data_IF_124488885779
#
_entry.id   IF_124488885779
#
_cell.length_a   1.000
_cell.length_b   1.000
_cell.length_c   1.000
_cell.angle_alpha   90.00
_cell.angle_beta   90.00
_cell.angle_gamma   90.00
#
_symmetry.space_group_name_H-M   'P 1'
#
loop_
_entity.id
_entity.type
_entity.pdbx_description
1 polymer ?
#
# COMPACT_ATOMS: atom_id res chain seq x y z
N UNK A 1 7.90 9.93 37.49
CA UNK A 1 7.12 8.59 37.48
C UNK A 1 7.24 8.92 35.53
N UNK A 2 7.83 8.43 34.70
CA UNK A 2 7.97 9.26 33.40
C UNK A 2 7.19 8.43 32.53
N UNK A 3 5.67 8.79 32.20
CA UNK A 3 4.33 8.65 31.64
C UNK A 3 5.30 7.89 30.10
N UNK A 4 4.35 6.96 30.30
CA UNK A 4 4.68 6.26 28.53
C UNK A 4 3.63 7.43 27.60
N UNK A 5 4.09 7.41 26.26
CA UNK A 5 4.14 8.20 25.45
C UNK A 5 2.65 7.15 24.65
N UNK A 6 1.49 7.37 24.41
CA UNK A 6 0.43 6.52 23.76
C UNK A 6 -0.25 7.32 22.30
N UNK A 7 -0.48 6.91 21.32
CA UNK A 7 -1.48 7.61 20.65
C UNK A 7 -2.86 7.15 20.82
N UNK A 8 -3.80 8.25 20.58
CA UNK A 8 -5.22 7.87 21.06
C UNK A 8 -6.04 8.35 19.64
N UNK A 9 -6.88 7.71 18.84
CA UNK A 9 -7.30 7.39 18.27
C UNK A 9 -8.90 7.97 18.43
N UNK A 10 -9.55 8.77 18.31
CA UNK A 10 -10.40 9.52 18.67
C UNK A 10 -11.45 9.54 17.98
N UNK A 11 -12.11 8.64 17.34
CA UNK A 11 -13.43 8.28 15.99
C UNK A 11 -14.49 9.50 16.58
N UNK A 12 -14.89 10.09 15.34
CA UNK A 12 -16.19 11.36 15.81
C UNK A 12 -17.68 10.46 15.89
N UNK A 13 -18.28 10.57 16.67
CA UNK A 13 -19.52 10.33 17.23
C UNK A 13 -20.62 10.36 15.88
N UNK A 14 -20.64 9.85 15.17
CA UNK A 14 -21.40 9.38 14.00
C UNK A 14 -20.89 7.44 13.92
N UNK A 15 -22.60 7.22 13.60
CA UNK A 15 -22.77 6.16 14.03
C UNK A 15 -22.03 5.20 12.53
N UNK A 16 -21.83 5.29 11.69
CA UNK A 16 -20.85 4.63 10.47
C UNK A 16 -19.72 4.57 10.77
N UNK A 17 -18.58 5.68 11.54
CA UNK A 17 -17.58 5.74 12.10
C UNK A 17 -17.24 5.16 13.49
N UNK A 18 -17.97 4.55 14.26
CA UNK A 18 -18.39 4.19 15.27
C UNK A 18 -18.13 2.42 14.98
N UNK A 19 -19.03 2.06 13.98
CA UNK A 19 -19.47 1.00 13.45
C UNK A 19 -17.62 0.66 13.10
N UNK A 20 -17.10 1.66 12.38
CA UNK A 20 -15.75 0.82 11.83
C UNK A 20 -14.83 0.68 12.68
N UNK A 21 -14.98 1.83 13.73
CA UNK A 21 -14.10 1.21 15.30
C UNK A 21 -14.22 0.29 15.62
N UNK A 22 -15.41 -0.45 15.46
CA UNK A 22 -15.72 -1.45 16.40
C UNK A 22 -15.13 -2.47 15.69
N UNK A 23 -15.47 -2.37 14.55
CA UNK A 23 -14.46 -3.21 13.56
C UNK A 23 -13.34 -3.33 13.88
N UNK A 24 -12.47 -2.93 13.92
CA UNK A 24 -11.16 -2.26 14.04
C UNK A 24 -10.41 -2.72 14.89
N UNK A 25 -11.02 -2.81 16.41
CA UNK A 25 -11.16 -3.45 17.52
C UNK A 25 -11.20 -4.81 17.93
N UNK A 26 -12.16 -5.44 17.19
CA UNK A 26 -12.19 -6.33 16.88
C UNK A 26 -10.83 -7.35 15.98
N UNK A 27 -10.47 -6.78 15.09
CA UNK A 27 -9.56 -7.05 14.25
C UNK A 27 -8.12 -7.26 15.11
N UNK A 28 -7.97 -5.90 16.04
CA UNK A 28 -6.70 -5.55 16.61
C UNK A 28 -6.97 -6.56 17.44
N UNK A 29 -7.82 -6.81 18.44
CA UNK A 29 -7.68 -7.71 19.63
C UNK A 29 -7.57 -9.32 19.13
N UNK A 30 -8.22 -9.97 17.97
CA UNK A 30 -7.34 -11.18 17.22
C UNK A 30 -5.96 -11.16 17.05
N UNK A 31 -5.74 -9.94 16.59
CA UNK A 31 -4.22 -10.11 16.01
C UNK A 31 -3.35 -9.57 16.93
N UNK A 32 -3.25 -9.07 17.99
CA UNK A 32 -2.46 -9.00 19.27
C UNK A 32 -3.03 -9.91 20.38
N UNK A 33 -3.68 -10.71 19.84
CA UNK A 33 -4.13 -12.35 20.98
C UNK A 33 -3.16 -13.19 20.12
N UNK A 34 -3.04 -12.87 18.69
CA UNK A 34 -2.35 -14.02 17.99
C UNK A 34 -0.89 -13.69 17.94
N UNK A 35 -0.27 -12.37 18.08
CA UNK A 35 0.90 -12.55 18.30
C UNK A 35 0.78 -11.19 18.77
N UNK A 36 1.33 -11.64 20.43
CA UNK A 36 1.14 -10.69 21.80
C UNK A 36 2.70 -9.37 21.66
N UNK A 37 3.77 -10.29 20.97
CA UNK A 37 4.91 -9.64 20.77
C UNK A 37 5.44 -8.66 19.70
N UNK A 38 4.35 -8.27 18.58
CA UNK A 38 4.00 -8.13 17.14
C UNK A 38 5.13 -7.97 16.22
N UNK A 39 5.84 -9.64 16.32
CA UNK A 39 7.06 -10.07 15.56
C UNK A 39 6.26 -9.36 14.26
N UNK A 40 5.10 -9.91 13.89
CA UNK A 40 4.59 -9.34 12.83
C UNK A 40 4.13 -8.03 12.25
N UNK A 41 4.69 -6.87 13.19
CA UNK A 41 4.36 -5.64 13.04
C UNK A 41 3.28 -5.12 12.77
N UNK A 42 2.23 -5.25 13.11
CA UNK A 42 1.15 -4.54 13.29
C UNK A 42 0.73 -3.88 14.18
N UNK A 43 0.34 -2.62 13.87
CA UNK A 43 0.33 -2.20 15.36
C UNK A 43 -0.15 -2.56 16.85
N UNK A 44 -0.09 -2.28 18.08
CA UNK A 44 -0.77 -3.00 18.78
C UNK A 44 -1.19 -1.67 19.71
N UNK A 45 -2.87 -2.35 19.46
CA UNK A 45 -3.93 -1.44 20.21
C UNK A 45 -3.68 -1.66 21.81
N UNK A 46 -3.64 -1.10 22.84
CA UNK A 46 -3.04 -0.88 24.51
C UNK A 46 -4.26 -1.26 25.09
N UNK A 47 -5.22 -0.76 24.72
CA UNK A 47 -6.89 -0.40 25.27
C UNK A 47 -7.78 0.40 23.99
N UNK A 48 -9.05 0.70 24.95
CA UNK A 48 -9.96 1.35 24.04
C UNK A 48 -10.82 1.53 25.35
N UNK A 49 -11.62 2.85 24.97
CA UNK A 49 -12.92 2.92 25.36
C UNK A 49 -13.90 4.48 24.84
N UNK A 50 -15.11 4.60 25.68
CA UNK A 50 -15.95 5.23 25.29
C UNK A 50 -15.78 6.64 26.46
N UNK A 51 -15.59 8.13 25.43
CA UNK A 51 -15.63 9.13 26.12
C UNK A 51 -16.18 9.96 25.52
N UNK A 52 -17.53 10.75 26.30
CA UNK A 52 -18.37 11.89 25.69
C UNK A 52 -18.93 11.26 24.12
N UNK A 53 -19.02 9.88 24.20
CA UNK A 53 -19.63 9.39 22.74
C UNK A 53 -18.79 9.21 21.84
N UNK A 54 -17.27 9.59 21.95
CA UNK A 54 -16.55 9.11 21.01
C UNK A 54 -15.95 7.52 21.78
N UNK A 55 -15.52 6.60 20.56
CA UNK A 55 -14.75 5.71 20.71
C UNK A 55 -13.12 6.22 20.53
N UNK A 56 -12.47 5.60 21.76
CA UNK A 56 -10.64 6.02 21.79
C UNK A 56 -10.42 4.76 21.80
N UNK A 57 -9.56 4.54 21.04
CA UNK A 57 -8.33 3.59 20.69
C UNK A 57 -7.04 3.94 20.89
N UNK A 58 -6.52 3.24 21.84
CA UNK A 58 -5.15 3.78 22.42
C UNK A 58 -4.04 2.70 21.66
N UNK A 59 -3.20 2.92 21.35
CA UNK A 59 -2.31 2.61 20.57
C UNK A 59 -0.80 2.99 21.29
N UNK A 60 0.66 2.26 20.89
CA UNK A 60 1.63 2.77 20.97
C UNK A 60 2.14 3.58 20.44
N UNK A 61 2.98 4.70 20.74
CA UNK A 61 3.25 5.68 19.90
C UNK A 61 4.40 5.14 18.73
N UNK A 62 4.36 5.72 17.69
CA UNK A 62 4.98 5.18 16.78
C UNK A 62 5.66 6.90 15.95
N UNK A 63 6.55 6.70 15.09
CA UNK A 63 7.18 8.03 14.49
C UNK A 63 6.26 8.15 13.28
N UNK A 64 6.84 9.27 12.65
CA UNK A 64 5.78 9.11 10.83
C UNK A 64 5.25 8.38 10.00
N UNK A 65 4.37 8.27 9.57
CA UNK A 65 3.90 7.84 7.97
C UNK A 65 5.47 8.04 7.36
N UNK A 66 5.24 6.74 6.51
CA UNK A 66 6.46 6.77 5.29
C UNK A 66 5.94 7.85 4.08
N UNK A 67 4.55 8.32 4.03
CA UNK A 67 4.07 9.19 3.37
C UNK A 67 4.42 10.79 4.02
N UNK A 68 4.23 11.16 5.18
CA UNK A 68 4.45 12.12 6.00
C UNK A 68 6.87 12.67 5.85
N UNK A 69 6.97 11.46 6.38
CA UNK A 69 8.55 11.54 6.06
C UNK A 69 8.85 12.16 4.37
N UNK A 70 8.41 11.27 3.59
CA UNK A 70 8.75 11.45 1.93
C UNK A 70 8.26 12.86 2.00
N UNK A 71 7.29 13.18 2.11
CA UNK A 71 6.61 14.59 1.96
C UNK A 71 7.57 15.90 2.81
N UNK A 72 7.92 15.54 3.86
CA UNK A 72 8.86 16.50 4.83
C UNK A 72 10.28 16.42 4.33
N UNK A 73 10.87 15.26 3.19
CA UNK A 73 11.65 15.59 2.83
C UNK A 73 11.70 15.84 0.94
N UNK A 74 10.70 16.64 0.70
CA UNK A 74 10.28 17.20 -0.11
C UNK A 74 10.28 15.90 -1.53
N UNK A 75 9.41 15.30 -1.54
CA UNK A 75 8.67 14.44 -2.25
C UNK A 75 10.49 13.17 -2.72
N UNK A 76 11.49 13.31 -1.81
CA UNK A 76 12.62 12.71 -2.48
C UNK A 76 12.26 10.80 -2.07
N UNK A 77 12.81 10.27 -2.63
CA UNK A 77 12.96 8.58 -3.07
C UNK A 77 13.81 8.37 -1.49
N UNK A 78 12.87 7.22 -1.34
CA UNK A 78 13.81 6.21 -0.63
C UNK A 78 15.14 5.37 -0.87
N UNK A 79 16.01 5.03 -0.44
CA UNK A 79 17.30 4.23 -0.89
C UNK A 79 16.88 2.67 -1.13
N UNK A 80 17.58 2.23 -2.18
CA UNK A 80 16.80 0.92 -2.60
C UNK A 80 17.31 -0.08 -1.30
N UNK A 81 18.33 -0.07 -0.48
CA UNK A 81 18.20 -0.38 0.85
C UNK A 81 17.05 -0.65 1.98
N UNK A 82 16.64 0.71 2.01
CA UNK A 82 15.55 0.46 2.89
C UNK A 82 14.42 0.33 2.46
N UNK A 83 14.20 0.86 0.90
CA UNK A 83 13.34 0.29 0.13
C UNK A 83 13.05 -1.41 0.28
N UNK A 84 14.02 -2.27 0.57
CA UNK A 84 14.07 -3.60 0.65
C UNK A 84 14.02 -3.70 1.78
N UNK A 85 13.92 -3.41 2.87
CA UNK A 85 14.06 -3.60 4.50
C UNK A 85 12.59 -3.54 4.91
N UNK A 86 12.00 -2.43 4.66
CA UNK A 86 10.63 -1.75 4.34
C UNK A 86 9.76 -2.81 4.01
N UNK A 87 9.99 -3.04 2.68
CA UNK A 87 9.35 -3.46 1.47
C UNK A 87 9.01 -5.37 2.16
N UNK A 88 9.97 -6.20 2.57
CA UNK A 88 10.32 -7.36 2.98
C UNK A 88 9.25 -7.11 4.84
N UNK A 89 9.52 -6.20 5.30
CA UNK A 89 8.43 -5.78 6.94
C UNK A 89 7.00 -5.85 6.50
N UNK A 90 6.60 -5.22 5.50
CA UNK A 90 5.17 -4.90 4.79
C UNK A 90 5.09 -6.05 4.38
N UNK A 91 5.38 -6.61 3.58
CA UNK A 91 5.08 -7.89 2.59
C UNK A 91 4.96 -9.47 4.40
N UNK A 92 5.80 -9.16 4.87
CA UNK A 92 5.76 -9.81 6.79
C UNK A 92 4.73 -9.93 7.08
N UNK A 93 4.13 -8.47 7.64
CA UNK A 93 2.90 -8.10 7.98
C UNK A 93 1.48 -8.60 7.58
N UNK A 94 1.53 -8.17 6.37
CA UNK A 94 0.58 -8.37 5.77
C UNK A 94 0.09 -9.91 4.97
N UNK A 95 1.39 -10.63 4.55
CA UNK A 95 1.48 -12.48 4.67
C UNK A 95 0.59 -12.52 6.40
N UNK A 96 0.97 -12.20 7.07
CA UNK A 96 0.50 -12.45 8.98
C UNK A 96 -0.90 -12.39 8.90
N UNK A 97 -1.73 -11.20 8.25
CA UNK A 97 -3.15 -11.01 7.87
C UNK A 97 -3.66 -11.90 7.27
N UNK A 98 -2.88 -11.98 5.86
CA UNK A 98 -3.58 -13.44 5.18
C UNK A 98 -3.30 -14.75 5.92
N UNK A 99 -2.66 -15.28 6.55
CA UNK A 99 -2.60 -16.38 7.28
C UNK A 99 -3.59 -16.56 8.25
N UNK A 100 -4.13 -15.37 8.19
CA UNK A 100 -5.37 -15.21 9.46
C UNK A 100 -6.86 -14.86 9.34
N UNK A 101 -6.55 -15.30 7.39
CA UNK A 101 -7.78 -14.80 6.46
C UNK A 101 -7.95 -13.50 6.85
N UNK A 102 -7.95 -12.57 6.51
CA UNK A 102 -7.68 -11.08 6.66
C UNK A 102 -7.26 -10.69 5.31
N UNK A 103 -7.96 -9.47 4.64
CA UNK A 103 -7.19 -8.29 4.05
C UNK A 103 -7.37 -7.21 4.56
N UNK A 104 -6.31 -6.34 4.42
CA UNK A 104 -6.72 -5.39 4.43
C UNK A 104 -7.20 -4.14 3.70
N UNK A 105 -7.50 -4.15 2.71
CA UNK A 105 -7.93 -3.58 1.97
C UNK A 105 -7.59 -1.95 1.45
N UNK A 106 -6.87 -1.31 2.29
CA UNK A 106 -6.56 0.19 2.82
C UNK A 106 -4.73 0.39 2.41
N UNK A 107 -4.70 -0.73 2.42
CA UNK A 107 -2.81 -0.25 2.31
C UNK A 107 -2.92 0.71 1.16
N UNK A 108 -1.99 1.70 2.04
CA UNK A 108 -0.87 3.22 1.50
C UNK A 108 0.42 3.14 2.46
N UNK A 109 1.18 4.47 1.97
CA UNK A 109 1.99 5.29 2.58
C UNK A 109 1.55 5.51 3.95
N UNK A 110 0.62 5.75 3.51
CA UNK A 110 0.10 6.76 4.96
C UNK A 110 -0.51 6.10 6.42
N UNK A 111 -0.63 4.34 6.17
CA UNK A 111 -0.69 3.51 6.43
C UNK A 111 0.13 2.02 7.02
N UNK A 112 1.41 3.05 6.26
CA UNK A 112 2.76 2.33 6.86
C UNK A 112 3.52 3.66 7.56
N UNK A 113 3.79 2.45 8.69
CA UNK A 113 4.46 3.97 10.04
C UNK A 113 5.84 3.39 10.69
N UNK A 114 6.71 4.32 10.71
CA UNK A 114 8.19 4.10 11.01
C UNK A 114 7.88 3.81 13.04
N UNK A 115 8.51 2.78 13.24
CA UNK A 115 8.45 2.80 14.46
C UNK A 115 9.36 4.03 15.26
N UNK A 116 10.22 4.28 14.71
CA UNK A 116 10.92 5.86 15.18
C UNK A 116 11.63 6.38 13.81
N UNK A 117 11.31 7.53 13.38
CA UNK A 117 11.68 8.25 12.16
C UNK A 117 12.46 9.44 11.94
N UNK A 118 13.31 8.87 13.25
CA UNK A 118 14.81 9.76 13.41
C UNK A 118 15.86 10.21 11.90
N UNK A 119 16.07 10.68 11.75
CA UNK A 119 17.15 10.84 10.16
C UNK A 119 18.49 11.75 10.74
N UNK A 120 19.11 11.54 9.69
CA UNK A 120 20.67 12.43 9.70
C UNK A 120 20.39 13.25 8.42
N UNK A 121 20.50 14.43 7.94
CA UNK A 121 20.54 15.26 6.97
C UNK A 121 22.19 14.60 6.27
N UNK A 122 22.20 14.81 5.82
CA UNK A 122 23.34 14.72 4.14
C UNK A 122 23.14 15.71 2.93
N UNK A 123 24.09 16.58 2.76
CA UNK A 123 23.86 17.27 1.36
C UNK A 123 24.07 16.01 0.30
N UNK A 124 23.15 16.29 -0.42
CA UNK A 124 23.24 15.50 -2.14
C UNK A 124 23.86 16.38 -3.13
N UNK A 125 24.79 16.22 -3.22
CA UNK A 125 26.14 16.99 -4.03
C UNK A 125 25.32 16.71 -5.71
N UNK A 126 24.25 15.80 -6.06
CA UNK A 126 23.99 15.34 -7.19
C UNK A 126 22.43 16.36 -7.36
N UNK A 127 21.74 16.55 -6.43
CA UNK A 127 20.53 16.90 -6.53
C UNK A 127 20.91 18.63 -5.97
N UNK A 128 21.74 18.66 -5.53
CA UNK A 128 22.34 20.39 -4.72
C UNK A 128 21.54 20.61 -3.48
N UNK A 129 20.69 19.98 -2.55
CA UNK A 129 19.72 20.22 -1.60
C UNK A 129 20.01 18.88 -0.52
N UNK A 130 19.78 19.50 0.63
CA UNK A 130 19.48 18.44 1.83
C UNK A 130 18.70 17.46 1.18
N UNK A 131 18.91 16.37 1.96
CA UNK A 131 18.37 15.16 1.86
C UNK A 131 18.46 14.58 3.55
N UNK A 132 16.97 13.91 3.66
CA UNK A 132 16.90 13.17 5.08
C UNK A 132 16.87 12.06 4.78
N UNK A 133 18.15 11.12 5.87
CA UNK A 133 18.30 9.25 5.67
C UNK A 133 17.90 9.23 6.63
N UNK A 134 16.67 8.29 6.77
CA UNK A 134 16.31 7.44 7.94
C UNK A 134 17.91 7.34 8.89
N UNK A 135 17.45 6.73 9.87
CA UNK A 135 18.08 6.25 10.83
C UNK A 135 18.14 4.51 10.92
N UNK A 136 16.77 4.01 11.22
CA UNK A 136 15.75 2.90 11.48
C UNK A 136 14.86 2.64 10.60
N UNK A 137 14.66 1.81 9.95
CA UNK A 137 13.21 1.61 8.56
C UNK A 137 12.49 0.39 9.04
N UNK A 138 12.44 0.16 10.60
CA UNK A 138 11.63 -0.46 11.02
C UNK A 138 10.25 0.43 10.76
N UNK A 139 9.20 -0.14 10.25
CA UNK A 139 7.94 -0.20 10.39
C UNK A 139 6.96 -0.75 10.86
N UNK A 140 5.75 -0.40 10.81
CA UNK A 140 4.49 -1.13 11.59
C UNK A 140 3.27 -0.84 10.31
N UNK A 141 2.37 -1.93 10.17
CA UNK A 141 1.20 -1.17 9.80
C UNK A 141 0.05 -1.02 10.51
N UNK A 142 -0.07 0.03 9.94
CA UNK A 142 -1.83 0.54 10.52
C UNK A 142 -2.70 0.56 10.27
N UNK A 143 -4.33 1.38 10.53
CA UNK A 143 -5.50 1.32 10.21
C UNK A 143 -5.85 0.28 9.87
N UNK A 144 -6.54 -1.05 10.55
CA UNK A 144 -6.92 -2.12 9.99
C UNK A 144 -8.84 -1.78 10.38
N UNK A 145 -9.29 -0.56 10.28
CA UNK A 145 -11.02 -0.73 10.06
C UNK A 145 -11.48 -0.42 9.01
N UNK A 146 -10.75 -0.99 8.05
CA UNK A 146 -11.17 -1.58 6.59
C UNK A 146 -10.72 -2.87 6.40
N UNK A 147 -10.21 -3.43 7.09
CA UNK A 147 -9.77 -5.01 7.47
C UNK A 147 -11.15 -5.87 7.27
N UNK A 148 -10.87 -6.85 6.42
CA UNK A 148 -12.14 -7.94 6.21
C UNK A 148 -11.95 -9.04 6.37
N UNK A 149 -12.66 -10.23 7.17
CA UNK A 149 -12.56 -11.45 7.01
C UNK A 149 -13.01 -12.38 5.88
N UNK A 150 -12.67 -12.99 5.61
CA UNK A 150 -12.99 -14.08 4.28
C UNK A 150 -14.55 -14.49 4.29
N UNK A 151 -14.89 -14.08 5.89
CA UNK A 151 -16.01 -15.40 5.65
C UNK A 151 -17.33 -13.67 6.32
N UNK A 152 -16.88 -12.16 6.11
CA UNK A 152 -17.45 -11.22 5.81
C UNK A 152 -18.10 -10.74 4.37
N UNK A 153 -18.94 -10.02 4.89
CA UNK A 153 -19.15 -9.28 3.56
C UNK A 153 -18.39 -8.17 3.04
N UNK A 154 -18.05 -8.47 1.62
CA UNK A 154 -17.23 -8.30 0.80
C UNK A 154 -17.67 -6.35 0.20
N UNK A 155 -17.28 -5.45 0.51
CA UNK A 155 -17.70 -4.02 0.15
C UNK A 155 -17.22 -4.07 -1.31
N UNK A 156 -18.22 -3.55 -2.11
CA UNK A 156 -17.99 -3.53 -3.76
C UNK A 156 -16.90 -2.50 -4.19
N UNK A 157 -16.41 -1.72 -3.14
CA UNK A 157 -15.43 -0.87 -3.50
C UNK A 157 -15.08 -0.45 -2.08
N UNK A 158 -13.68 -0.87 -2.23
CA UNK A 158 -12.12 -0.94 -0.90
C UNK A 158 -10.89 0.21 -1.66
N UNK A 159 -9.95 -0.06 -0.76
CA UNK A 159 -8.69 0.75 -0.87
C UNK A 159 -8.97 2.37 -1.32
N UNK A 160 -8.18 3.06 -1.10
CA UNK A 160 -8.13 4.31 -1.33
C UNK A 160 -7.13 3.90 -2.97
N UNK A 161 -8.56 4.86 -3.98
CA UNK A 161 -7.99 5.01 -5.45
C UNK A 161 -6.52 4.68 -6.01
N UNK A 162 -6.01 4.95 -5.35
CA UNK A 162 -4.52 5.58 -6.21
C UNK A 162 -3.74 3.96 -5.68
N UNK A 163 -4.01 3.05 -4.59
CA UNK A 163 -3.50 1.71 -4.67
C UNK A 163 -4.65 0.77 -4.71
N UNK A 164 -5.91 0.93 -5.72
CA UNK A 164 -7.38 -0.05 -5.54
C UNK A 164 -6.86 -1.16 -6.97
N UNK A 165 -6.82 -2.24 -6.39
CA UNK A 165 -6.26 -3.33 -7.40
C UNK A 165 -7.48 -3.31 -9.17
N UNK A 166 -7.24 -3.81 -10.03
CA UNK A 166 -7.98 -3.88 -11.49
C UNK A 166 -9.33 -4.38 -10.87
N UNK A 167 -8.86 -5.44 -10.24
CA UNK A 167 -10.61 -6.46 -10.05
C UNK A 167 -11.84 -5.74 -8.82
N UNK A 168 -11.03 -5.13 -8.24
CA UNK A 168 -11.99 -3.90 -7.21
C UNK A 168 -12.90 -2.79 -8.21
N UNK A 169 -11.70 -2.13 -9.15
CA UNK A 169 -12.30 -1.66 -10.19
C UNK A 169 -13.10 -1.88 -11.35
N UNK A 170 -13.17 -3.26 -11.19
CA UNK A 170 -13.82 -3.99 -11.90
C UNK A 170 -15.24 -4.54 -11.86
N UNK A 171 -15.17 -4.94 -10.52
CA UNK A 171 -16.14 -5.14 -9.30
C UNK A 171 -15.92 -6.96 -10.17
N UNK A 172 -14.95 -7.14 -10.09
CA UNK A 172 -15.28 -9.12 -10.39
C UNK A 172 -15.09 -9.68 -8.94
N UNK A 173 -14.76 -9.18 -7.85
CA UNK A 173 -14.46 -9.73 -6.48
C UNK A 173 -13.41 -9.40 -6.24
N UNK A 174 -12.94 -9.14 -4.95
CA UNK A 174 -11.24 -9.28 -4.25
C UNK A 174 -11.49 -9.93 -3.34
N UNK A 175 -10.10 -9.94 -2.90
CA UNK A 175 -9.91 -10.82 -1.58
C UNK A 175 -8.10 -9.95 -0.99
N UNK A 176 -7.80 -11.55 -0.72
CA UNK A 176 -6.25 -11.09 -0.13
C UNK A 176 -5.07 -10.40 -1.11
N UNK A 177 -5.43 -10.84 -2.73
CA UNK A 177 -4.46 -10.49 -3.80
C UNK A 177 -4.44 -8.71 -3.99
N UNK A 178 -5.68 -8.05 -3.48
CA UNK A 178 -5.80 -6.86 -3.89
C UNK A 178 -4.56 -6.20 -3.12
N UNK A 179 -3.97 -6.56 -1.58
CA UNK A 179 -3.04 -5.98 -0.80
C UNK A 179 -2.18 -6.10 -1.57
N UNK A 180 -1.59 -7.07 -2.49
CA UNK A 180 -0.64 -7.48 -3.39
C UNK A 180 -0.31 -6.05 -4.08
N UNK A 181 -1.69 -5.93 -4.67
CA UNK A 181 -1.27 -4.67 -5.75
C UNK A 181 -1.23 -3.49 -5.36
N UNK A 182 -1.42 -3.26 -4.12
CA UNK A 182 -1.93 -1.80 -3.37
C UNK A 182 -0.05 -1.93 -3.11
N UNK A 183 0.68 -2.96 -2.19
CA UNK A 183 2.24 -2.96 -2.15
C UNK A 183 2.70 -2.80 -3.18
N UNK A 184 2.56 -3.32 -4.55
CA UNK A 184 3.44 -3.05 -5.39
C UNK A 184 3.54 -1.56 -6.31
N UNK A 185 2.43 -0.61 -5.52
CA UNK A 185 2.44 0.50 -5.96
C UNK A 185 3.01 1.33 -5.15
N UNK A 186 2.81 1.01 -3.66
CA UNK A 186 3.69 1.44 -2.74
C UNK A 186 5.02 1.42 -3.07
N UNK A 187 5.73 0.49 -3.27
CA UNK A 187 7.04 0.21 -3.66
C UNK A 187 7.65 1.34 -4.76
N UNK A 188 6.80 1.35 -5.73
CA UNK A 188 6.97 2.10 -6.93
C UNK A 188 7.15 3.90 -6.15
N UNK A 189 6.48 4.21 -5.50
CA UNK A 189 5.92 5.26 -4.68
C UNK A 189 7.71 5.56 -3.88
N UNK A 190 7.76 4.63 -3.01
CA UNK A 190 8.89 4.81 -2.43
C UNK A 190 10.22 4.69 -3.00
N UNK A 191 10.30 4.35 -4.27
CA UNK A 191 11.10 4.52 -5.54
C UNK A 191 11.66 5.48 -6.56
N UNK A 192 9.94 6.47 -6.31
CA UNK A 192 9.95 7.46 -6.76
C UNK A 192 10.10 8.66 -6.51
N UNK A 193 8.91 8.44 -5.22
CA UNK A 193 8.68 9.74 -4.47
C UNK A 193 7.70 10.30 -5.27
N UNK A 194 6.64 9.93 -5.72
CA UNK A 194 5.43 9.84 -6.24
C UNK A 194 4.67 8.81 -6.78
N UNK A 195 3.57 9.15 -6.33
CA UNK A 195 2.01 8.26 -6.86
C UNK A 195 2.20 7.84 -8.49
N UNK A 196 2.34 6.71 -8.74
CA UNK A 196 2.05 6.70 -10.02
C UNK A 196 0.15 6.64 -11.25
N UNK A 197 -0.57 6.44 -10.02
CA UNK A 197 -1.70 6.64 -10.72
C UNK A 197 -2.25 7.46 -9.62
N UNK A 198 -1.90 8.49 -10.06
CA UNK A 198 -2.20 9.77 -9.60
C UNK A 198 -4.12 10.91 -10.25
N UNK A 199 -4.94 9.82 -10.06
CA UNK A 199 -6.29 10.60 -11.04
C UNK A 199 -7.50 10.13 -9.62
N UNK A 200 -8.49 11.31 -10.13
CA UNK A 200 -9.79 10.94 -9.42
C UNK A 200 -11.43 10.43 -10.21
N UNK A 201 -10.09 9.84 -11.55
CA UNK A 201 -11.07 8.84 -12.16
C UNK A 201 -10.86 7.38 -12.71
N UNK A 202 -11.75 7.01 -12.48
CA UNK A 202 -11.98 5.38 -12.45
C UNK A 202 -11.44 4.66 -14.09
N UNK A 203 -12.03 5.41 -15.08
CA UNK A 203 -11.85 5.18 -16.99
C UNK A 203 -10.34 5.85 -16.71
N UNK A 204 -9.68 6.80 -16.46
CA UNK A 204 -8.25 6.94 -16.43
C UNK A 204 -7.55 6.20 -15.74
N UNK A 205 -7.55 6.14 -14.57
CA UNK A 205 -7.07 4.87 -13.74
C UNK A 205 -6.87 3.60 -14.45
N UNK A 206 -7.71 2.80 -15.19
CA UNK A 206 -7.48 2.11 -15.96
C UNK A 206 -6.33 2.38 -16.94
N UNK A 207 -6.66 3.85 -17.99
CA UNK A 207 -5.80 4.17 -19.52
C UNK A 207 -4.74 4.12 -18.64
N UNK A 208 -4.22 4.86 -17.32
CA UNK A 208 -2.74 4.86 -16.68
C UNK A 208 -2.28 3.33 -16.23
N UNK A 209 -3.09 2.93 -15.73
CA UNK A 209 -2.84 0.78 -15.86
C UNK A 209 -2.61 0.31 -17.39
N UNK A 210 -2.81 0.48 -18.27
CA UNK A 210 -2.85 0.27 -19.69
C UNK A 210 -1.80 0.78 -20.35
N UNK A 211 -1.46 1.44 -20.19
CA UNK A 211 0.00 2.71 -20.34
C UNK A 211 1.03 2.54 -19.38
N UNK A 212 0.96 2.22 -17.98
CA UNK A 212 2.10 0.96 -17.37
C UNK A 212 2.43 -0.28 -17.69
N UNK A 213 1.46 -0.87 -17.75
CA UNK A 213 1.60 -2.51 -17.67
C UNK A 213 1.36 -3.41 -18.70
N UNK A 214 0.78 -2.50 -20.00
CA UNK A 214 -0.37 -2.94 -21.49
C UNK A 214 -1.30 -3.47 -20.56
N UNK A 215 -1.80 -4.07 -21.93
CA UNK A 215 -3.65 -4.29 -22.06
C UNK A 215 -3.98 -4.55 -20.97
N UNK A 216 -5.75 -4.68 -20.71
CA UNK A 216 -5.88 -5.26 -19.23
C UNK A 216 -6.54 -6.95 -20.48
N UNK A 217 -6.36 -7.93 -19.56
CA UNK A 217 -6.71 -9.17 -19.86
C UNK A 217 -8.36 -9.32 -20.25
N UNK A 218 -8.28 -9.85 -21.85
CA UNK A 218 -9.55 -9.86 -22.09
C UNK A 218 -10.70 -10.39 -21.47
N UNK A 219 -10.59 -11.44 -20.32
CA UNK A 219 -11.48 -12.12 -19.76
C UNK A 219 -12.20 -11.37 -18.40
N UNK A 220 -11.17 -10.17 -18.19
CA UNK A 220 -11.40 -9.32 -17.23
C UNK A 220 -12.51 -8.50 -17.39
N UNK A 221 -12.44 -8.40 -19.00
CA UNK A 221 -12.93 -7.32 -19.48
C UNK A 221 -14.31 -8.10 -20.21
N UNK A 222 -14.29 -9.28 -20.46
CA UNK A 222 -15.39 -9.88 -20.49
C UNK A 222 -16.38 -9.96 -19.07
N UNK A 223 -15.88 -10.46 -18.13
CA UNK A 223 -16.56 -10.83 -17.13
C UNK A 223 -16.77 -9.22 -16.34
N UNK A 224 -16.80 -8.28 -16.95
CA UNK A 224 -16.68 -6.79 -15.88
C UNK A 224 -18.44 -6.68 -15.91
N UNK A 225 -19.22 -5.81 -14.98
CA UNK A 225 -20.05 -5.42 -15.00
C UNK A 225 -19.93 -4.05 -15.37
N UNK A 226 -18.83 -3.23 -15.08
CA UNK A 226 -18.33 -2.18 -15.40
C UNK A 226 -18.72 -1.80 -16.95
N UNK A 227 -19.47 -2.43 -18.36
CA UNK A 227 -19.42 -2.27 -19.30
C UNK A 227 -19.40 -0.95 -19.80
N UNK A 228 -19.45 0.39 -18.85
CA UNK A 228 -19.49 2.01 -19.49
C UNK A 228 -17.93 2.25 -19.40
N UNK A 229 -17.11 1.32 -18.95
CA UNK A 229 -15.14 1.51 -19.18
C UNK A 229 -15.00 1.09 -20.85
N UNK A 230 -15.33 0.14 -21.89
CA UNK A 230 -15.02 -0.64 -22.32
C UNK A 230 -15.95 -0.19 -23.96
N UNK A 231 -15.90 -0.24 -24.90
CA UNK A 231 -16.22 -0.42 -26.37
C UNK A 231 -15.13 -1.57 -27.25
N UNK A 232 -16.38 -2.24 -27.69
CA UNK A 232 -16.00 -3.58 -28.31
C UNK A 232 -14.48 -4.09 -28.02
N UNK A 233 -14.68 -5.12 -26.51
CA UNK A 233 -13.58 -5.81 -25.58
C UNK A 233 -12.74 -4.81 -25.30
N UNK A 234 -12.15 -3.18 -25.94
CA UNK A 234 -11.09 -2.38 -25.43
C UNK A 234 -11.63 -1.22 -24.45
N UNK A 235 -10.38 -0.72 -23.72
CA UNK A 235 -10.92 0.24 -23.18
C UNK A 235 -11.56 1.91 -23.99
N UNK A 236 -12.52 2.10 -23.82
CA UNK A 236 -13.20 3.74 -24.09
C UNK A 236 -12.78 4.69 -23.99
N UNK A 237 -11.34 4.61 -24.15
CA UNK A 237 -10.58 6.06 -24.20
C UNK A 237 -10.17 6.91 -25.49
N UNK A 238 -9.66 7.94 -25.22
CA UNK A 238 -9.70 8.71 -26.31
C UNK A 238 -8.37 8.94 -25.68
N UNK A 239 -7.14 8.70 -26.57
CA UNK A 239 -6.11 9.64 -26.17
C UNK A 239 -5.80 10.59 -26.44
N UNK A 240 -6.30 11.32 -27.71
CA UNK A 240 -6.67 12.60 -28.27
C UNK A 240 -6.86 13.91 -27.21
N UNK A 241 -7.70 13.44 -26.49
CA UNK A 241 -8.28 14.24 -25.06
C UNK A 241 -7.51 14.61 -24.54
N UNK A 242 -8.39 16.01 -23.74
CA UNK A 242 -7.19 16.22 -22.69
C UNK A 242 -6.73 15.43 -21.65
N UNK A 243 -7.79 14.31 -20.94
CA UNK A 243 -7.18 13.25 -19.81
C UNK A 243 -6.38 12.39 -20.42
N UNK A 244 -6.32 11.96 -21.92
CA UNK A 244 -5.63 11.30 -22.63
C UNK A 244 -4.20 11.81 -22.56
N UNK A 245 -4.05 13.35 -22.79
CA UNK A 245 -2.75 13.65 -23.35
C UNK A 245 -2.28 14.05 -21.79
N UNK A 246 -2.70 13.63 -20.60
CA UNK A 246 -2.22 14.16 -19.23
C UNK A 246 -1.72 12.56 -18.95
N UNK A 247 -2.30 11.43 -19.25
CA UNK A 247 -2.25 10.19 -19.36
C UNK A 247 -0.85 9.78 -20.19
N UNK A 248 -0.40 10.54 -20.99
CA UNK A 248 0.44 10.07 -22.42
C UNK A 248 1.84 10.66 -21.79
N UNK A 249 1.51 11.91 -20.64
CA UNK A 249 2.43 12.60 -20.84
C UNK A 249 3.37 12.07 -19.08
N UNK A 250 2.27 12.03 -18.46
CA UNK A 250 2.33 11.21 -16.80
C UNK A 250 3.27 9.66 -16.92
N UNK A 251 2.78 9.05 -17.53
CA UNK A 251 2.63 7.32 -17.50
C UNK A 251 3.63 6.86 -18.92
N UNK A 252 4.69 5.71 -18.16
CA UNK A 252 5.23 5.24 -19.46
C UNK A 252 5.07 3.95 -18.91
N UNK A 253 5.74 3.02 -19.54
CA UNK A 253 6.22 1.32 -19.37
C UNK A 253 6.92 1.05 -17.84
N UNK A 254 6.29 0.20 -17.58
CA UNK A 254 6.73 0.04 -15.72
C UNK A 254 8.60 0.38 -15.44
N UNK A 255 9.02 -0.58 -16.55
CA UNK A 255 10.58 -0.31 -16.52
C UNK A 255 11.43 0.85 -17.07
N UNK A 256 10.41 1.59 -17.21
CA UNK A 256 10.50 3.06 -18.43
C UNK A 256 10.88 3.65 -16.77
N UNK A 257 10.38 3.31 -15.70
CA UNK A 257 10.93 4.11 -14.18
C UNK A 257 12.30 4.24 -13.93
N UNK A 258 12.81 2.74 -14.15
CA UNK A 258 14.16 2.93 -13.37
C UNK A 258 14.77 3.84 -13.31
N UNK A 259 15.84 4.04 -12.26
CA UNK A 259 17.34 5.55 -12.23
C UNK A 259 18.14 4.61 -12.69
N UNK A 260 18.36 3.30 -12.47
CA UNK A 260 19.26 2.73 -12.92
C UNK A 260 18.81 1.20 -12.97
N UNK A 261 20.04 0.29 -13.64
CA UNK A 261 19.69 -0.78 -14.14
C UNK A 261 20.55 -1.62 -13.63
N UNK A 262 21.07 -1.46 -12.48
CA UNK A 262 21.94 -2.54 -11.66
C UNK A 262 20.95 -3.21 -10.99
N UNK A 263 21.59 -4.40 -10.99
CA UNK A 263 21.41 -5.83 -11.02
C UNK A 263 19.89 -5.39 -9.25
N UNK A 264 19.56 -4.96 -8.11
CA UNK A 264 19.07 -4.53 -7.64
C UNK A 264 17.77 -3.84 -8.06
N UNK A 265 18.26 -2.80 -8.91
CA UNK A 265 16.76 -2.47 -9.14
C UNK A 265 16.27 -3.18 -10.01
N UNK A 266 17.01 -3.82 -11.03
CA UNK A 266 15.97 -4.81 -11.71
C UNK A 266 15.30 -6.04 -10.55
N UNK A 267 15.85 -6.70 -9.88
CA UNK A 267 15.15 -7.20 -8.82
C UNK A 267 13.74 -6.56 -8.31
N UNK A 268 13.74 -5.19 -7.60
CA UNK A 268 13.03 -4.68 -7.21
C UNK A 268 11.59 -4.23 -8.05
N UNK A 269 12.25 -4.33 -9.50
CA UNK A 269 11.31 -4.06 -10.67
C UNK A 269 10.87 -5.74 -11.46
N UNK A 270 11.13 -6.40 -11.15
CA UNK A 270 10.71 -8.01 -11.84
C UNK A 270 9.64 -7.69 -10.34
N UNK A 271 9.54 -7.75 -8.92
CA UNK A 271 9.14 -8.05 -7.96
C UNK A 271 7.82 -7.14 -8.10
N UNK A 272 7.63 -5.64 -8.14
CA UNK A 272 6.70 -5.08 -8.16
C UNK A 272 5.77 -5.47 -9.95
N UNK A 273 6.53 -5.92 -10.82
CA UNK A 273 5.75 -6.21 -11.94
C UNK A 273 4.86 -7.66 -11.72
N UNK A 274 5.28 -8.34 -10.79
CA UNK A 274 4.80 -9.69 -10.83
C UNK A 274 3.42 -9.52 -9.03
N UNK A 275 3.93 -8.13 -8.60
CA UNK A 275 2.61 -7.64 -7.77
C UNK A 275 1.29 -7.08 -8.46
N UNK A 276 1.83 -6.37 -9.38
CA UNK A 276 1.04 -5.56 -10.48
C UNK A 276 0.62 -6.55 -11.14
N UNK A 277 0.86 -7.96 -11.31
CA UNK A 277 -0.31 -8.81 -12.36
C UNK A 277 -1.60 -8.11 -12.34
N UNK A 278 -2.33 -8.21 -13.70
CA UNK A 278 -3.95 -7.69 -13.46
C UNK A 278 -4.38 -8.58 -12.68
N UNK A 279 -4.26 -9.73 -13.68
CA UNK A 279 -5.28 -11.41 -13.13
C UNK A 279 -4.45 -11.73 -11.42
N UNK A 280 -5.93 -11.49 -10.57
CA UNK A 280 -5.54 -11.67 -9.24
C UNK A 280 -5.62 -13.02 -9.18
N UNK A 281 -5.77 -14.00 -9.66
CA UNK A 281 -5.27 -15.68 -9.76
C UNK A 281 -3.82 -15.97 -9.89
N UNK A 282 -3.16 -15.17 -10.75
CA UNK A 282 -2.00 -14.87 -11.70
C UNK A 282 -0.85 -13.77 -10.43
N UNK A 283 -1.34 -13.12 -10.00
CA UNK A 283 -0.40 -12.39 -8.93
C UNK A 283 0.09 -13.27 -8.06
N UNK A 284 1.76 -12.43 -8.04
CA UNK A 284 2.20 -12.95 -7.02
C UNK A 284 1.72 -13.63 -5.68
N UNK A 285 1.88 -14.24 -4.72
CA UNK A 285 1.36 -14.27 -3.26
C UNK A 285 2.61 -13.31 -2.57
N UNK A 286 1.84 -13.33 -1.75
CA UNK A 286 3.21 -12.82 -0.04
C UNK A 286 4.31 -14.08 0.22
N UNK A 287 3.84 -14.86 0.19
CA UNK A 287 4.49 -16.59 0.35
C UNK A 287 5.60 -16.31 -0.69
N UNK A 288 4.97 -16.25 -1.81
CA UNK A 288 6.22 -16.46 -2.78
C UNK A 288 7.09 -15.01 -3.26
N UNK A 289 6.46 -13.85 -2.10
CA UNK A 289 7.39 -12.65 -3.19
C UNK A 289 8.33 -12.60 -1.56
N UNK A 290 8.12 -13.02 -0.44
CA UNK A 290 9.09 -13.77 0.88
C UNK A 290 10.45 -14.21 0.11
N UNK A 291 10.29 -15.29 -0.77
CA UNK A 291 11.31 -15.81 -1.34
C UNK A 291 11.87 -15.29 -2.23
N UNK A 292 11.57 -14.21 -3.11
CA UNK A 292 11.94 -13.32 -4.09
C UNK A 292 13.55 -13.02 -4.01
N UNK A 293 14.16 -13.15 -5.03
CA UNK A 293 15.75 -12.89 -4.97
C UNK A 293 16.12 -11.30 -4.75
N UNK A 294 15.10 -10.39 -4.58
CA UNK A 294 15.33 -8.77 -4.13
C UNK A 294 15.59 -8.98 -2.94
N UNK A 295 14.84 -9.83 -1.83
CA UNK A 295 15.46 -10.04 -0.64
C UNK A 295 16.35 -10.88 -0.11
N UNK A 296 17.30 -11.57 -1.14
CA UNK A 296 18.37 -12.66 -0.57
C UNK A 296 19.22 -11.65 -0.03
N UNK A 297 19.06 -9.98 0.07
CA UNK A 297 20.67 -9.52 0.74
C UNK A 297 20.39 -9.31 2.19
N UNK A 298 19.05 -9.67 2.84
CA UNK A 298 18.55 -9.34 3.87
C UNK A 298 18.83 -10.62 4.86
N UNK A 299 19.03 -12.04 3.90
CA UNK A 299 19.06 -13.27 4.49
C UNK A 299 20.55 -13.50 4.68
N UNK A 300 21.57 -12.99 4.63
CA UNK A 300 22.91 -13.29 3.99
C UNK A 300 23.78 -12.62 5.51
N UNK A 301 22.68 -11.99 7.05
CA UNK A 301 23.60 -11.56 7.96
C UNK A 301 23.18 -12.91 8.78
#
# INVERSE_FOLDING_TARGET
MDGLHVAVKIVKNVGRYREAARSEIQVLEHLNSTDPNSVFRCVQMLEWFDHHGHVCIVFELLGLSTYDFIKENSFLPFQIDHIRQMAYQICQSINFLHHNKLTHTDLKPENILFVKSDYIVKYNSKMKRDERTLKNTDIKVVDFGSATYDDEHHSTLVSTRHYRAPEVILALGWSQPCDVWSIGCILIEYYLGFTVFQTHDSKEHLAMMERILGPIPAHMIQKTRKRKYFHHNQLDWDEHSSAGRYVRRRCKPLKEFMLSHDEEHEKLFDLVRRMLEYDPTKRITLDEALQHPFFDLLKKK
#
